data_IF_966103777105
#
_entry.id   IF_966103777105
#
_cell.length_a   1.000
_cell.length_b   1.000
_cell.length_c   1.000
_cell.angle_alpha   90.00
_cell.angle_beta   90.00
_cell.angle_gamma   90.00
#
_symmetry.space_group_name_H-M   'P 1'
#
loop_
_entity.id
_entity.type
_entity.pdbx_description
1 polymer ?
#
# COMPACT_ATOMS: atom_id res chain seq x y z
N UNK A 1 7.09 -15.66 27.00
CA UNK A 1 6.55 -14.99 27.34
C UNK A 1 7.76 -13.29 27.27
N UNK A 2 8.94 -13.40 28.03
CA UNK A 2 9.88 -12.36 27.72
C UNK A 2 10.28 -11.71 26.70
N UNK A 3 10.36 -13.01 26.07
CA UNK A 3 11.05 -12.99 24.77
C UNK A 3 10.10 -12.75 23.36
N UNK A 4 8.56 -11.59 23.43
CA UNK A 4 7.72 -11.64 22.87
C UNK A 4 7.73 -10.16 23.36
N UNK A 5 7.74 -9.78 24.75
CA UNK A 5 7.41 -8.43 24.96
C UNK A 5 8.95 -7.48 24.43
N UNK A 6 9.79 -8.14 24.31
CA UNK A 6 11.27 -7.81 24.28
C UNK A 6 11.54 -7.42 22.99
N UNK A 7 10.85 -8.35 21.65
CA UNK A 7 10.80 -8.00 19.98
C UNK A 7 9.58 -6.78 20.14
N UNK A 8 8.87 -6.85 20.66
CA UNK A 8 7.84 -5.52 20.27
C UNK A 8 8.38 -4.53 20.85
N UNK A 9 9.11 -4.36 21.97
CA UNK A 9 9.56 -3.31 22.96
C UNK A 9 10.86 -2.55 21.60
N UNK A 10 11.93 -3.54 21.46
CA UNK A 10 12.79 -3.22 20.67
C UNK A 10 12.74 -3.38 18.96
N UNK A 11 11.82 -3.70 18.25
CA UNK A 11 11.76 -3.54 16.57
C UNK A 11 10.41 -3.11 16.61
N UNK A 12 9.06 -4.08 17.00
CA UNK A 12 7.39 -3.88 16.28
C UNK A 12 7.45 -1.93 16.76
N UNK A 13 7.39 -1.73 17.73
CA UNK A 13 6.79 -0.17 18.61
C UNK A 13 7.69 0.61 17.96
N UNK A 14 9.07 1.02 18.05
CA UNK A 14 10.10 1.44 17.93
C UNK A 14 9.76 1.83 16.02
N UNK A 15 9.51 0.81 14.79
CA UNK A 15 9.10 1.18 13.84
C UNK A 15 7.92 1.92 13.88
N UNK A 16 6.24 1.47 14.36
CA UNK A 16 5.13 1.60 14.31
C UNK A 16 4.97 3.48 14.65
N UNK A 17 6.25 3.82 16.15
CA UNK A 17 5.97 5.16 16.23
C UNK A 17 6.68 6.21 15.09
N UNK A 18 7.70 5.77 14.36
CA UNK A 18 8.03 6.54 13.64
C UNK A 18 7.58 6.59 12.86
N UNK A 19 6.27 5.70 12.02
CA UNK A 19 5.34 5.60 11.06
C UNK A 19 4.69 7.19 11.60
N UNK A 20 3.94 6.90 12.56
CA UNK A 20 3.11 8.00 13.67
C UNK A 20 4.00 9.29 13.77
N UNK A 21 4.86 9.60 14.29
CA UNK A 21 5.64 10.63 14.32
C UNK A 21 5.79 11.83 12.88
N UNK A 22 6.30 10.30 11.82
CA UNK A 22 6.03 10.88 10.71
C UNK A 22 5.14 11.76 9.78
N UNK A 23 4.17 11.01 10.16
CA UNK A 23 2.80 11.23 9.52
C UNK A 23 2.48 12.69 10.45
N UNK A 24 2.08 12.38 11.79
CA UNK A 24 1.83 13.45 12.68
C UNK A 24 2.57 14.75 12.45
N UNK A 25 3.72 14.85 12.26
CA UNK A 25 4.45 16.01 11.85
C UNK A 25 4.04 16.29 10.61
N UNK A 26 3.97 15.81 9.69
CA UNK A 26 3.21 16.18 8.22
C UNK A 26 1.70 16.81 8.24
N UNK A 27 0.75 16.51 9.15
CA UNK A 27 -0.36 16.45 9.65
C UNK A 27 -0.38 17.92 10.29
N UNK A 28 0.30 18.46 10.86
CA UNK A 28 1.27 19.79 11.68
C UNK A 28 0.98 20.69 10.98
N UNK A 29 1.71 20.08 9.87
CA UNK A 29 2.40 21.30 8.77
C UNK A 29 1.12 21.77 7.76
N UNK A 30 0.30 21.23 7.64
CA UNK A 30 -1.17 21.00 6.91
C UNK A 30 -0.64 20.20 5.52
N UNK A 31 0.20 19.18 5.27
CA UNK A 31 0.23 18.34 4.62
C UNK A 31 -0.21 17.29 4.13
N UNK A 32 -1.05 17.19 3.33
CA UNK A 32 -1.67 16.39 2.84
C UNK A 32 -0.69 15.07 2.39
N UNK A 33 -1.31 13.76 2.77
CA UNK A 33 -0.33 12.94 3.08
C UNK A 33 -1.23 11.02 2.79
N UNK A 34 -0.11 10.34 1.96
CA UNK A 34 -0.87 9.33 1.54
C UNK A 34 -0.31 7.66 1.79
N UNK A 35 -0.62 6.51 2.62
CA UNK A 35 -0.16 6.03 3.16
C UNK A 35 0.17 4.79 1.99
N UNK A 36 1.81 4.97 1.55
CA UNK A 36 1.93 3.73 0.56
C UNK A 36 2.71 2.52 1.70
N UNK A 37 2.03 1.16 1.50
CA UNK A 37 2.84 -0.05 2.41
C UNK A 37 3.18 -0.74 1.14
N UNK A 38 4.73 -1.00 1.29
CA UNK A 38 5.32 -1.58 -0.34
C UNK A 38 5.73 -3.12 0.72
N UNK A 39 5.23 -4.16 -0.39
CA UNK A 39 6.01 -5.53 -0.45
C UNK A 39 6.17 -6.25 -1.35
N UNK A 40 6.31 -6.85 -1.38
CA UNK A 40 6.75 -8.28 -2.03
C UNK A 40 6.41 -9.64 -1.93
N UNK A 41 5.97 -10.22 -2.98
CA UNK A 41 5.46 -11.86 -2.06
C UNK A 41 6.19 -13.17 -3.56
N UNK A 42 6.40 -14.35 -3.15
CA UNK A 42 7.01 -15.06 -3.52
C UNK A 42 6.35 -15.50 -4.99
N UNK A 43 6.79 -15.94 -6.38
CA UNK A 43 6.28 -16.01 -7.39
C UNK A 43 5.16 -17.96 -7.08
N UNK A 44 5.28 -18.81 -5.79
CA UNK A 44 4.84 -19.85 -5.66
C UNK A 44 5.13 -20.05 -4.04
N UNK A 45 3.93 -20.49 -3.83
CA UNK A 45 4.86 -21.33 -2.59
C UNK A 45 4.77 -22.41 -2.72
N UNK A 46 5.88 -22.86 -1.73
CA UNK A 46 6.51 -24.50 -1.59
C UNK A 46 5.69 -25.36 -2.50
N UNK A 47 4.49 -25.66 -2.11
CA UNK A 47 3.03 -26.49 -2.56
C UNK A 47 2.13 -26.04 -3.10
N UNK A 48 2.15 -24.33 -3.77
CA UNK A 48 1.24 -23.76 -4.39
C UNK A 48 1.22 -24.17 -5.82
N UNK A 49 0.12 -23.27 -6.32
CA UNK A 49 0.51 -23.01 -7.79
C UNK A 49 0.86 -21.79 -8.31
N UNK A 50 1.38 -21.69 -9.55
CA UNK A 50 1.64 -20.65 -9.48
C UNK A 50 0.95 -18.63 -9.72
N UNK A 51 1.19 -18.10 -8.88
CA UNK A 51 0.69 -16.65 -8.64
C UNK A 51 0.99 -15.93 -9.18
N UNK A 52 -0.06 -16.37 -10.45
CA UNK A 52 -0.09 -14.96 -11.99
C UNK A 52 0.18 -13.77 -12.18
N UNK A 53 -0.43 -13.35 -11.10
CA UNK A 53 -0.05 -11.57 -10.72
C UNK A 53 1.21 -11.14 -10.49
N UNK A 54 1.38 -9.64 -11.54
CA UNK A 54 2.64 -9.30 -11.73
C UNK A 54 2.44 -8.07 -10.38
N UNK A 55 1.70 -7.74 -9.98
CA UNK A 55 1.51 -6.45 -8.81
C UNK A 55 0.04 -6.61 -8.23
N UNK A 56 -0.11 -7.08 -7.15
CA UNK A 56 -1.42 -7.29 -6.22
C UNK A 56 -1.51 -5.55 -5.46
N UNK A 57 -3.26 -5.25 -5.53
CA UNK A 57 -3.58 -3.98 -5.04
C UNK A 57 -4.17 -4.51 -3.54
N UNK A 58 -3.77 -4.09 -1.90
CA UNK A 58 -4.78 -4.39 -0.96
C UNK A 58 -5.05 -3.36 -0.56
N UNK A 59 -6.70 -3.78 -0.24
CA UNK A 59 -7.52 -2.64 0.53
C UNK A 59 -8.95 -3.30 0.71
N UNK A 60 -9.47 -2.33 1.93
CA UNK A 60 -10.48 -3.07 2.33
C UNK A 60 -11.44 -1.73 3.03
N UNK A 61 -11.12 -1.72 4.28
CA UNK A 61 -12.04 -0.63 4.77
C UNK A 61 -11.33 1.18 5.09
N UNK A 62 -11.88 1.88 5.61
CA UNK A 62 -11.06 3.31 5.49
C UNK A 62 -11.32 4.16 4.42
N UNK A 63 -10.50 5.09 3.93
CA UNK A 63 -10.66 5.79 2.54
C UNK A 63 -9.74 5.19 1.55
N UNK A 64 -10.03 4.13 0.74
CA UNK A 64 -9.26 3.24 0.25
C UNK A 64 -9.67 3.70 -1.51
N UNK A 65 -10.17 5.12 -1.55
CA UNK A 65 -10.17 5.75 -2.71
C UNK A 65 -8.76 6.00 -3.85
N UNK A 66 -7.78 6.08 -2.82
CA UNK A 66 -6.33 5.79 -3.21
C UNK A 66 -5.81 4.35 -4.19
N UNK A 67 -6.38 3.17 -3.60
CA UNK A 67 -6.09 1.94 -3.78
C UNK A 67 -6.90 1.92 -4.58
N UNK A 68 -7.97 1.89 -4.84
CA UNK A 68 -9.00 2.04 -6.16
C UNK A 68 -8.84 2.42 -7.29
N UNK A 69 -7.99 3.75 -7.26
CA UNK A 69 -7.64 4.67 -8.22
C UNK A 69 -6.29 4.02 -9.00
N UNK A 70 -5.64 3.06 -7.78
CA UNK A 70 -4.37 2.86 -8.16
C UNK A 70 -4.05 1.49 -8.82
N UNK A 71 -5.69 0.61 -8.55
CA UNK A 71 -6.31 -0.41 -9.02
C UNK A 71 -6.39 -0.20 -10.57
N UNK A 72 -7.51 0.59 -10.42
CA UNK A 72 -8.14 1.25 -12.20
C UNK A 72 -7.25 1.38 -12.87
N UNK A 73 -6.20 2.38 -12.33
CA UNK A 73 -4.98 2.66 -13.08
C UNK A 73 -4.30 1.51 -13.97
N UNK A 74 -3.52 0.81 -13.04
CA UNK A 74 -2.71 -0.63 -13.56
C UNK A 74 -3.51 -1.21 -14.11
N UNK A 75 -4.69 -2.14 -14.08
CA UNK A 75 -5.49 -2.41 -14.63
C UNK A 75 -5.64 -1.95 -16.27
N UNK A 76 -5.52 -0.76 -16.82
CA UNK A 76 -5.33 -0.24 -17.64
C UNK A 76 -4.35 -0.74 -18.52
N UNK A 77 -3.37 -0.86 -18.48
CA UNK A 77 -2.22 -2.04 -19.20
C UNK A 77 -2.26 -3.06 -19.08
N UNK A 78 -2.84 -3.82 -20.53
CA UNK A 78 -3.02 -5.03 -20.98
C UNK A 78 -2.40 -5.99 -20.64
N UNK A 79 -0.74 -5.61 -20.38
CA UNK A 79 0.42 -6.78 -20.18
C UNK A 79 0.50 -6.65 -18.90
N UNK A 80 -0.10 -6.10 -17.93
CA UNK A 80 0.06 -6.64 -16.32
C UNK A 80 -1.34 -7.03 -16.30
N UNK A 81 -0.91 -8.47 -15.11
CA UNK A 81 -2.26 -8.84 -14.47
C UNK A 81 -1.89 -9.05 -12.80
N UNK A 82 -2.94 -7.91 -12.94
CA UNK A 82 -2.75 -7.17 -11.41
C UNK A 82 -3.84 -7.93 -10.35
N UNK A 83 -3.37 -7.68 -9.57
CA UNK A 83 -4.23 -8.77 -8.44
C UNK A 83 -5.07 -7.35 -7.59
N UNK A 84 -6.23 -7.50 -6.89
CA UNK A 84 -6.88 -6.97 -6.65
C UNK A 84 -7.76 -7.84 -5.12
N UNK A 85 -6.77 -7.36 -3.84
CA UNK A 85 -6.54 -8.11 -2.99
C UNK A 85 -6.47 -9.63 -3.11
N UNK A 86 -5.23 -9.49 -4.33
CA UNK A 86 -4.50 -10.92 -4.74
C UNK A 86 -3.22 -10.07 -4.14
N UNK A 87 -2.16 -11.68 -4.23
CA UNK A 87 -2.24 -12.72 -3.73
C UNK A 87 -2.64 -13.13 -1.82
N UNK A 88 -3.03 -11.37 -1.30
CA UNK A 88 -3.55 -11.78 0.22
C UNK A 88 -4.75 -10.76 -0.41
N UNK A 89 -5.52 -11.27 0.83
CA UNK A 89 -6.63 -10.08 1.30
C UNK A 89 -6.37 -9.24 2.43
N UNK A 90 -6.52 -8.09 2.55
CA UNK A 90 -6.52 -7.20 3.40
C UNK A 90 -7.86 -7.30 4.40
N UNK A 91 -7.64 -7.92 5.68
CA UNK A 91 -8.43 -8.31 6.73
C UNK A 91 -8.00 -7.53 7.82
N UNK A 92 -8.52 -7.89 8.78
CA UNK A 92 -8.92 -7.94 10.73
C UNK A 92 -7.18 -8.22 11.45
N UNK A 93 -6.29 -8.52 9.91
CA UNK A 93 -4.83 -9.03 11.10
C UNK A 93 -4.20 -8.34 10.06
N UNK A 94 -4.31 -7.17 9.42
CA UNK A 94 -3.21 -6.28 8.73
C UNK A 94 -3.10 -5.20 9.84
N UNK A 95 -1.98 -4.76 9.80
CA UNK A 95 -1.85 -3.92 11.18
C UNK A 95 -1.18 -2.84 10.60
N UNK A 96 -0.01 -2.09 9.67
CA UNK A 96 0.73 -0.44 9.45
C UNK A 96 -0.95 -0.21 8.83
N UNK A 97 -1.61 -0.47 7.94
CA UNK A 97 -2.49 0.38 6.86
C UNK A 97 -3.57 0.70 8.28
N UNK A 98 -4.58 -0.15 8.49
CA UNK A 98 -5.49 0.07 9.49
C UNK A 98 -4.86 0.94 10.99
N UNK A 99 -4.12 0.99 11.28
CA UNK A 99 -3.02 1.62 12.48
C UNK A 99 -3.22 3.14 12.31
N UNK A 100 -2.57 3.26 10.66
CA UNK A 100 -2.32 4.71 10.49
C UNK A 100 -3.00 5.54 9.32
N UNK A 101 -3.94 4.82 8.75
CA UNK A 101 -4.70 5.20 7.49
C UNK A 101 -6.35 5.39 8.46
N UNK A 102 -6.53 4.60 8.96
CA UNK A 102 -8.01 4.31 9.52
C UNK A 102 -8.60 5.22 10.22
N UNK A 103 -8.21 5.40 11.44
CA UNK A 103 -8.83 6.54 12.38
C UNK A 103 -8.86 8.40 11.70
N UNK A 104 -7.37 8.14 11.04
CA UNK A 104 -7.07 9.94 10.59
C UNK A 104 -7.79 9.71 8.66
N UNK A 105 -8.71 9.03 8.01
CA UNK A 105 -9.46 8.92 7.39
C UNK A 105 -8.15 9.30 6.23
N UNK A 106 -7.16 8.82 6.28
CA UNK A 106 -5.90 8.89 5.28
C UNK A 106 -6.46 7.71 4.05
N UNK A 107 -5.94 8.51 3.20
CA UNK A 107 -5.77 7.54 1.67
C UNK A 107 -4.88 6.75 1.93
N UNK A 108 -4.75 5.65 1.52
CA UNK A 108 -3.61 4.86 1.51
C UNK A 108 -3.82 4.05 0.19
N UNK A 109 -2.65 3.05 -0.12
CA UNK A 109 -2.68 1.38 -0.98
C UNK A 109 -1.43 0.67 -0.18
N UNK A 110 -1.75 -0.60 -0.12
CA UNK A 110 -0.81 -1.54 0.17
C UNK A 110 -0.91 -2.70 -1.37
N UNK A 111 0.54 -2.44 -1.35
CA UNK A 111 1.50 -2.83 -2.88
C UNK A 111 2.19 -4.31 -2.53
N UNK A 112 1.70 -5.03 -3.53
CA UNK A 112 2.13 -6.24 -2.99
C UNK A 112 2.80 -7.00 -4.70
N UNK A 113 4.69 -6.77 -4.84
CA UNK A 113 4.85 -6.40 -6.43
C UNK A 113 5.29 -8.63 -6.14
N UNK A 114 5.81 -9.04 -7.18
CA UNK A 114 5.76 -10.89 -7.77
C UNK A 114 7.79 -10.24 -7.66
N UNK A 115 8.08 -10.86 -6.27
CA UNK A 115 9.52 -10.94 -5.80
C UNK A 115 9.99 -11.17 -7.00
N UNK A 116 10.44 -12.28 -7.72
CA UNK A 116 11.01 -12.27 -9.34
C UNK A 116 11.32 -11.21 -10.19
N UNK A 117 10.09 -10.17 -10.44
CA UNK A 117 10.43 -9.32 -11.30
C UNK A 117 10.98 -8.07 -10.73
N UNK A 118 11.39 -8.20 -9.55
CA UNK A 118 12.43 -7.30 -8.66
C UNK A 118 13.70 -7.38 -8.26
N UNK A 119 14.10 -8.98 -8.62
CA UNK A 119 15.29 -10.28 -8.22
C UNK A 119 17.23 -8.84 -8.36
N UNK A 120 16.59 -8.59 -9.68
CA UNK A 120 17.70 -7.61 -10.24
C UNK A 120 17.46 -6.18 -10.37
N UNK A 121 18.58 -5.73 -10.94
CA UNK A 121 18.37 -3.73 -10.63
C UNK A 121 17.60 -3.45 -11.43
N UNK A 122 17.60 -3.98 -12.89
CA UNK A 122 16.71 -3.53 -13.97
C UNK A 122 15.32 -3.20 -13.82
N UNK A 123 14.73 -4.80 -13.12
CA UNK A 123 13.37 -5.09 -12.36
C UNK A 123 13.22 -4.06 -11.77
N UNK A 124 13.42 -3.75 -10.78
CA UNK A 124 13.97 -2.75 -9.44
C UNK A 124 13.68 -1.36 -9.99
N UNK A 125 14.29 -0.59 -10.92
CA UNK A 125 14.25 0.56 -11.64
C UNK A 125 12.91 0.62 -12.57
N UNK A 126 12.64 -0.82 -13.64
CA UNK A 126 11.57 -0.81 -13.89
C UNK A 126 10.07 -0.38 -13.72
N UNK A 127 9.78 -1.06 -12.44
CA UNK A 127 9.17 -0.99 -11.45
C UNK A 127 8.86 0.48 -10.99
N UNK A 128 9.64 1.00 -10.03
CA UNK A 128 9.96 2.14 -10.07
C UNK A 128 9.39 2.96 -11.05
N UNK A 129 10.00 3.24 -11.89
CA UNK A 129 9.29 4.21 -13.01
C UNK A 129 8.02 3.82 -13.35
N UNK A 130 7.69 2.89 -13.21
CA UNK A 130 6.03 2.32 -13.36
C UNK A 130 5.48 3.02 -12.21
N UNK A 131 5.63 2.96 -11.14
CA UNK A 131 4.65 3.04 -9.89
C UNK A 131 4.84 4.79 -9.51
N UNK A 132 6.41 5.27 -10.09
CA UNK A 132 6.22 6.44 -9.70
C UNK A 132 4.98 7.37 -10.68
N UNK A 133 4.57 6.80 -12.58
CA UNK A 133 3.21 7.18 -13.21
C UNK A 133 2.20 7.27 -12.69
N UNK A 134 2.11 5.51 -12.34
CA UNK A 134 0.68 5.38 -11.49
C UNK A 134 0.11 5.82 -10.51
N UNK A 135 1.10 5.79 -9.80
CA UNK A 135 1.09 6.70 -8.05
C UNK A 135 0.56 7.98 -8.62
N UNK A 136 1.48 9.07 -9.45
CA UNK A 136 1.14 10.78 -9.67
C UNK A 136 -0.36 10.24 -10.38
N UNK A 137 -0.55 9.98 -11.62
CA UNK A 137 -2.13 9.41 -12.30
C UNK A 137 -3.33 8.95 -11.18
N UNK A 138 -2.94 8.30 -10.73
CA UNK A 138 -4.20 7.79 -9.53
C UNK A 138 -4.09 8.85 -8.27
N UNK A 139 -3.04 9.67 -7.78
CA UNK A 139 -3.21 11.06 -6.43
C UNK A 139 -4.28 12.00 -7.53
N UNK A 140 -4.01 12.47 -9.01
CA UNK A 140 -4.97 13.34 -9.17
C UNK A 140 -6.55 12.47 -9.21
N UNK A 141 -6.89 11.34 -9.69
CA UNK A 141 -8.34 10.72 -10.11
C UNK A 141 -8.76 10.44 -8.52
N UNK A 142 -7.95 10.18 -7.90
CA UNK A 142 -8.24 9.96 -6.38
C UNK A 142 -9.26 11.29 -6.11
N UNK A 143 -8.48 12.42 -6.48
CA UNK A 143 -9.15 14.23 -5.68
C UNK A 143 -10.09 14.32 -6.46
N UNK A 144 -10.60 13.52 -7.72
CA UNK A 144 -11.34 13.91 -8.48
C UNK A 144 -13.17 13.10 -8.27
N UNK A 145 -13.16 12.25 -6.88
CA UNK A 145 -14.30 11.30 -7.29
C UNK A 145 -14.87 12.79 -5.88
N UNK A 146 -16.49 11.95 -5.89
CA UNK A 146 -17.26 12.48 -5.44
C UNK A 146 -17.19 13.02 -4.03
N UNK A 147 -16.10 11.76 -3.34
CA UNK A 147 -16.25 11.51 -1.40
C UNK A 147 -15.25 12.77 -1.39
N UNK A 148 -14.50 13.17 -1.90
CA UNK A 148 -13.94 14.61 -1.50
C UNK A 148 -14.63 15.77 -1.73
N UNK A 149 -15.80 15.76 -1.93
CA UNK A 149 -16.05 16.97 -1.98
C UNK A 149 -16.92 17.61 -0.96
N UNK A 150 -16.95 16.89 0.45
CA UNK A 150 -17.32 17.28 1.64
C UNK A 150 -16.89 17.45 2.42
N UNK A 151 -15.65 17.59 2.47
CA UNK A 151 -15.51 18.47 3.84
C UNK A 151 -14.92 19.87 3.31
N UNK A 152 -15.94 21.06 3.42
CA UNK A 152 -15.76 22.56 3.46
C UNK A 152 -16.63 23.22 3.91
N UNK A 153 -17.15 23.74 4.84
CA UNK A 153 -16.79 24.55 5.64
C UNK A 153 -15.72 24.11 6.64
#
# INVERSE_FOLDING_TARGET
EVDRAARLAAIHEPYQQAIADTLAARDMRGQESILVSLHSFTPALREGSPRPWQIGILHDGGDASFATALLTSLRQDKTLIVGDNEPYRMDQIDYTVPRHAYAAARAYAELEIRQDLISAPNGQSWWAARLDRELRFSLRASRMSPVHRTRLP
#
